data_IF_011490683811
#
_entry.id   IF_011490683811
#
_cell.length_a   1.000
_cell.length_b   1.000
_cell.length_c   1.000
_cell.angle_alpha   90.00
_cell.angle_beta   90.00
_cell.angle_gamma   90.00
#
_symmetry.space_group_name_H-M   'P 1'
#
loop_
_entity.id
_entity.type
_entity.pdbx_description
1 polymer ?
#
# COMPACT_ATOMS: atom_id res chain seq x y z
N UNK A 1 -10.72 9.04 6.39
CA UNK A 1 -9.12 7.71 6.44
C UNK A 1 -10.00 6.36 5.71
N UNK A 2 -9.91 5.87 4.85
CA UNK A 2 -10.42 5.13 4.09
C UNK A 2 -9.82 3.76 4.93
N UNK A 3 -10.56 3.01 5.06
CA UNK A 3 -10.10 1.38 5.94
C UNK A 3 -10.00 0.05 5.03
N UNK A 4 -9.69 -0.40 5.10
CA UNK A 4 -9.60 -2.26 4.27
C UNK A 4 -10.00 -2.83 5.15
N UNK A 5 -10.94 -3.92 5.26
CA UNK A 5 -11.22 -5.22 6.00
C UNK A 5 -10.59 -6.57 5.32
N UNK A 6 -10.31 -7.23 5.43
CA UNK A 6 -10.03 -8.65 4.96
C UNK A 6 -10.50 -9.88 6.18
N UNK A 7 -11.61 -10.28 6.37
CA UNK A 7 -11.84 -11.56 6.83
C UNK A 7 -11.83 -12.52 6.38
N UNK A 8 -10.91 -13.20 6.87
CA UNK A 8 -10.82 -14.93 6.35
C UNK A 8 -11.67 -16.09 6.47
N UNK A 9 -12.82 -16.56 5.90
CA UNK A 9 -13.83 -17.62 6.40
C UNK A 9 -13.99 -18.22 5.22
N UNK A 10 -13.87 -19.97 5.35
CA UNK A 10 -13.74 -20.74 4.52
C UNK A 10 -15.05 -20.73 3.95
N UNK A 11 -14.60 -20.74 2.64
CA UNK A 11 -15.84 -21.19 1.09
C UNK A 11 -16.66 -19.59 0.73
N UNK A 12 -16.09 -18.81 -0.25
CA UNK A 12 -17.20 -18.27 -1.06
C UNK A 12 -16.90 -16.88 -0.53
N UNK A 13 -16.01 -16.11 -0.98
CA UNK A 13 -15.97 -14.57 -0.57
C UNK A 13 -17.46 -13.64 -1.22
N UNK A 14 -17.67 -13.57 -0.44
CA UNK A 14 -18.82 -11.91 -0.12
C UNK A 14 -18.32 -10.89 -0.57
N UNK A 15 -18.35 -10.19 -1.82
CA UNK A 15 -18.20 -9.32 -0.96
C UNK A 15 -18.72 -7.79 -0.69
N UNK A 16 -18.44 -7.31 0.54
CA UNK A 16 -18.70 -7.06 1.91
C UNK A 16 -19.43 -5.79 1.94
N UNK A 17 -20.81 -5.14 1.75
CA UNK A 17 -21.83 -4.68 1.45
C UNK A 17 -21.55 -2.89 1.66
N UNK A 18 -21.12 -2.33 0.77
CA UNK A 18 -21.52 -0.71 0.76
C UNK A 18 -22.83 -0.58 1.22
N UNK A 19 -22.55 0.01 2.06
CA UNK A 19 -23.44 1.10 2.97
C UNK A 19 -24.04 2.48 2.63
N UNK A 20 -24.56 2.44 1.13
CA UNK A 20 -25.06 3.56 0.48
C UNK A 20 -26.48 3.43 -0.37
N UNK A 21 -27.05 4.26 -0.08
CA UNK A 21 -28.94 3.69 -0.12
C UNK A 21 -29.10 4.48 -1.50
N UNK A 22 -29.91 3.64 -2.43
CA UNK A 22 -30.15 3.47 -4.10
C UNK A 22 -30.70 4.39 -4.42
N UNK A 23 -30.59 4.59 -5.60
CA UNK A 23 -31.28 4.74 -7.08
C UNK A 23 -31.29 5.05 -8.37
N UNK A 24 -31.77 3.78 -9.00
CA UNK A 24 -31.26 4.28 -10.47
C UNK A 24 -31.11 3.21 -11.23
N UNK A 25 -32.17 2.43 -11.86
CA UNK A 25 -31.76 1.18 -13.36
C UNK A 25 -31.86 1.97 -14.64
N UNK A 26 -30.73 1.97 -15.31
CA UNK A 26 -31.13 1.99 -16.93
C UNK A 26 -29.74 1.36 -17.67
N UNK A 27 -29.99 1.11 -18.94
CA UNK A 27 -28.78 -0.49 -19.52
C UNK A 27 -28.03 0.64 -20.63
N UNK A 28 -27.05 -0.09 -20.82
CA UNK A 28 -26.44 -0.57 -22.12
C UNK A 28 -25.30 0.77 -22.61
N UNK A 29 -24.07 0.42 -22.93
CA UNK A 29 -23.40 0.50 -24.19
C UNK A 29 -21.89 0.97 -23.63
N UNK A 30 -21.11 -0.23 -24.46
CA UNK A 30 -19.56 0.14 -24.35
C UNK A 30 -18.50 1.91 -24.10
N UNK A 31 -17.83 1.32 -22.94
CA UNK A 31 -16.76 3.07 -23.43
C UNK A 31 -15.44 2.13 -23.24
N UNK A 32 -14.77 1.63 -24.34
CA UNK A 32 -13.16 1.58 -24.30
C UNK A 32 -12.23 2.75 -24.28
N UNK A 33 -12.47 3.88 -23.62
CA UNK A 33 -11.95 4.74 -23.44
C UNK A 33 -11.70 5.60 -21.94
N UNK A 34 -10.87 4.70 -21.01
CA UNK A 34 -10.94 5.25 -19.66
C UNK A 34 -9.16 5.33 -19.03
N UNK A 35 -8.60 4.20 -20.05
CA UNK A 35 -6.94 3.79 -19.41
C UNK A 35 -6.23 4.67 -20.00
N UNK A 36 -6.68 5.72 -20.83
CA UNK A 36 -5.68 7.10 -21.16
C UNK A 36 -5.55 7.85 -20.20
N UNK A 37 -6.56 8.45 -19.73
CA UNK A 37 -6.65 9.50 -18.98
C UNK A 37 -6.52 9.16 -17.29
N UNK A 38 -6.85 8.12 -16.92
CA UNK A 38 -6.50 7.38 -15.68
C UNK A 38 -5.21 7.53 -15.79
N UNK A 39 -4.25 6.96 -16.85
CA UNK A 39 -2.95 6.73 -17.04
C UNK A 39 -2.75 8.47 -16.56
N UNK A 40 -2.61 9.20 -17.25
CA UNK A 40 -2.29 10.64 -17.70
C UNK A 40 -2.66 11.44 -16.07
N UNK A 41 -3.84 11.26 -15.34
CA UNK A 41 -4.06 11.36 -13.80
C UNK A 41 -2.83 10.71 -13.10
N UNK A 42 -2.51 9.66 -13.13
CA UNK A 42 -1.39 8.86 -12.27
C UNK A 42 -0.44 9.33 -12.51
N UNK A 43 0.15 9.51 -13.55
CA UNK A 43 1.61 10.55 -14.43
C UNK A 43 1.19 11.72 -13.40
N UNK A 44 0.78 12.83 -13.64
CA UNK A 44 0.68 14.17 -13.46
C UNK A 44 0.91 14.18 -11.60
N UNK A 45 0.06 13.16 -11.34
CA UNK A 45 0.01 13.02 -9.63
C UNK A 45 1.79 12.56 -9.47
N UNK A 46 1.91 11.14 -9.73
CA UNK A 46 3.58 10.94 -9.88
C UNK A 46 4.24 11.91 -9.71
N UNK A 47 4.17 12.71 -10.76
CA UNK A 47 5.07 14.05 -11.03
C UNK A 47 5.19 14.90 -9.83
N UNK A 48 4.14 15.29 -9.44
CA UNK A 48 4.08 16.26 -8.25
C UNK A 48 4.24 15.12 -6.96
N UNK A 49 4.92 14.34 -6.70
CA UNK A 49 5.38 13.28 -5.55
C UNK A 49 6.80 13.47 -6.41
N UNK A 50 7.36 14.49 -6.36
CA UNK A 50 8.84 14.87 -6.65
C UNK A 50 9.51 14.32 -5.23
N UNK A 51 9.94 13.36 -4.85
CA UNK A 51 10.45 12.71 -3.64
C UNK A 51 11.21 13.69 -3.89
N UNK A 52 12.14 14.31 -2.70
CA UNK A 52 13.43 15.11 -2.70
C UNK A 52 14.81 14.35 -2.77
N UNK A 53 15.77 14.51 -3.36
CA UNK A 53 17.26 13.74 -2.88
C UNK A 53 17.38 13.02 -2.02
N UNK A 54 16.88 12.62 -1.02
CA UNK A 54 16.55 11.60 -0.04
C UNK A 54 15.72 11.53 0.60
N UNK A 55 15.79 9.92 -0.02
CA UNK A 55 14.74 8.68 0.21
C UNK A 55 14.79 8.32 1.84
N UNK A 56 13.79 8.07 2.31
CA UNK A 56 13.79 7.43 3.43
C UNK A 56 14.09 5.63 3.24
N UNK A 57 14.94 5.12 4.84
CA UNK A 57 15.36 4.28 4.53
C UNK A 57 14.47 3.07 5.89
N UNK A 58 14.25 1.99 5.65
CA UNK A 58 13.56 1.12 6.56
C UNK A 58 14.14 -0.29 5.99
N UNK A 59 13.85 -1.39 7.52
CA UNK A 59 14.18 -2.31 7.29
C UNK A 59 13.40 -3.45 7.35
N UNK A 60 13.26 -4.62 6.81
CA UNK A 60 12.26 -5.77 6.36
C UNK A 60 12.62 -6.90 7.53
N UNK A 61 11.51 -7.08 7.92
CA UNK A 61 11.55 -8.24 9.23
C UNK A 61 10.67 -9.73 8.00
N UNK A 62 11.37 -10.74 8.21
CA UNK A 62 11.16 -11.63 7.59
C UNK A 62 9.98 -12.24 7.93
N UNK A 63 10.17 -12.41 9.54
CA UNK A 63 9.12 -12.97 10.34
C UNK A 63 7.78 -12.74 10.18
N UNK A 64 7.69 -11.40 10.65
CA UNK A 64 6.55 -10.96 10.64
C UNK A 64 6.05 -10.07 9.10
N UNK A 65 6.97 -9.96 8.71
CA UNK A 65 6.09 -9.39 7.45
C UNK A 65 5.84 -7.97 7.65
N UNK A 66 6.39 -7.26 8.44
CA UNK A 66 6.45 -5.99 8.84
C UNK A 66 7.90 -5.34 8.37
N UNK A 67 7.96 -3.72 7.92
CA UNK A 67 9.11 -2.75 7.76
C UNK A 67 8.93 -1.82 9.43
N UNK A 68 9.99 -1.25 9.31
CA UNK A 68 10.49 -0.97 10.33
C UNK A 68 11.24 0.37 10.06
N UNK A 69 10.72 1.76 10.23
CA UNK A 69 11.36 2.66 9.41
C UNK A 69 12.60 3.24 10.34
N UNK A 70 13.75 3.22 9.53
CA UNK A 70 14.70 3.45 10.45
C UNK A 70 15.25 5.42 10.08
N UNK A 71 15.39 5.46 8.83
CA UNK A 71 15.44 7.05 8.66
C UNK A 71 13.86 7.45 8.14
N UNK A 72 13.44 8.61 8.38
CA UNK A 72 12.12 9.28 7.68
C UNK A 72 12.94 10.12 7.36
N UNK A 73 12.44 10.61 5.75
CA UNK A 73 12.56 11.60 5.36
C UNK A 73 10.78 12.28 4.78
N UNK A 74 10.92 13.38 5.01
CA UNK A 74 10.16 13.88 4.77
C UNK A 74 8.40 14.04 5.43
N UNK A 75 7.55 14.19 4.65
CA UNK A 75 6.00 14.02 5.16
C UNK A 75 5.18 12.31 5.40
N UNK A 76 5.80 11.84 4.03
CA UNK A 76 5.17 10.87 3.93
C UNK A 76 4.34 9.98 5.03
N UNK A 77 5.33 9.69 6.09
CA UNK A 77 5.41 8.88 7.18
C UNK A 77 4.33 9.51 8.41
N UNK A 78 4.04 11.08 8.68
CA UNK A 78 2.86 11.76 9.16
C UNK A 78 1.37 10.74 8.60
N UNK A 79 1.22 9.89 7.54
CA UNK A 79 0.07 9.69 7.03
C UNK A 79 0.32 8.01 6.65
N UNK A 80 1.43 7.13 6.55
CA UNK A 80 1.77 6.17 6.53
C UNK A 80 2.18 4.85 7.90
N UNK A 81 2.04 3.74 7.95
CA UNK A 81 2.54 3.36 8.80
C UNK A 81 1.62 3.50 10.60
N UNK A 82 2.73 2.57 11.33
CA UNK A 82 1.62 3.05 13.05
C UNK A 82 3.29 3.02 13.60
N UNK A 83 2.72 4.16 14.61
CA UNK A 83 3.35 4.99 15.45
C UNK A 83 3.40 3.50 16.94
N UNK A 84 4.49 3.17 16.91
CA UNK A 84 4.36 2.02 18.57
C UNK A 84 6.10 2.27 19.02
N UNK A 85 6.07 2.60 20.42
CA UNK A 85 7.33 2.50 21.18
C UNK A 85 8.06 3.83 20.63
N UNK A 86 7.93 5.04 19.97
CA UNK A 86 8.79 6.03 19.18
C UNK A 86 9.40 5.43 18.00
N UNK A 87 8.52 4.29 17.32
CA UNK A 87 9.38 3.65 15.86
C UNK A 87 7.98 3.41 15.49
N UNK A 88 8.02 3.64 13.31
CA UNK A 88 7.51 3.90 12.73
C UNK A 88 7.12 2.26 12.38
N UNK A 89 6.13 1.91 11.99
CA UNK A 89 5.80 0.28 11.34
C UNK A 89 5.15 0.64 10.31
N UNK A 90 5.54 -0.19 8.99
CA UNK A 90 4.65 0.03 8.26
C UNK A 90 4.04 -1.81 7.60
N UNK A 91 2.95 -2.24 7.69
CA UNK A 91 2.31 -2.67 7.10
C UNK A 91 3.41 -2.82 5.53
N UNK A 92 2.97 -4.35 4.87
CA UNK A 92 3.57 -4.74 3.68
C UNK A 92 3.08 -3.96 1.98
N UNK A 93 1.90 -3.56 2.06
CA UNK A 93 1.23 -2.50 1.23
C UNK A 93 1.56 -1.45 1.41
N UNK A 94 1.63 -0.62 2.76
CA UNK A 94 2.08 0.58 3.39
C UNK A 94 3.62 0.34 2.90
N UNK A 95 4.53 -0.51 2.31
CA UNK A 95 6.15 -0.40 2.27
C UNK A 95 6.37 -0.69 1.13
N UNK A 96 5.77 -1.28 0.22
CA UNK A 96 5.57 -1.34 -1.64
C UNK A 96 5.51 0.33 -1.98
N UNK A 97 4.61 0.81 -1.67
CA UNK A 97 4.46 1.88 -2.60
C UNK A 97 5.05 3.18 -2.45
N UNK A 98 5.85 3.22 -1.46
CA UNK A 98 6.40 4.32 -1.43
C UNK A 98 8.24 4.07 -1.89
N UNK A 99 8.15 2.92 -1.86
CA UNK A 99 9.47 2.14 -2.26
C UNK A 99 9.22 1.89 -3.91
N UNK A 100 8.22 1.36 -4.34
CA UNK A 100 7.85 1.89 -6.20
C UNK A 100 8.13 3.07 -6.63
N UNK A 101 7.57 4.45 -6.03
CA UNK A 101 8.15 5.46 -6.36
C UNK A 101 9.15 5.86 -6.07
N UNK A 102 10.27 5.32 -5.48
CA UNK A 102 11.62 5.83 -5.31
C UNK A 102 11.74 6.91 -3.95
N UNK A 103 10.67 6.42 -2.97
CA UNK A 103 10.67 7.23 -1.71
C UNK A 103 11.34 6.77 -0.58
N UNK A 104 11.17 5.45 -1.13
CA UNK A 104 12.05 4.62 0.05
C UNK A 104 13.47 3.30 -0.26
N UNK A 105 14.34 3.04 0.37
CA UNK A 105 15.11 2.26 0.36
C UNK A 105 14.89 1.26 1.34
N UNK A 106 14.71 -0.25 1.24
CA UNK A 106 14.51 -1.01 2.03
C UNK A 106 15.91 -2.04 2.30
N UNK A 107 16.10 -2.35 3.81
CA UNK A 107 17.43 -2.82 3.93
C UNK A 107 16.87 -4.51 4.43
N UNK A 108 17.63 -5.11 4.07
CA UNK A 108 17.57 -6.94 4.84
C UNK A 108 18.12 -6.86 5.91
N UNK A 109 17.83 -8.03 6.59
CA UNK A 109 18.45 -8.28 8.13
C UNK A 109 20.15 -7.59 8.25
N UNK A 110 20.99 -8.31 6.94
CA UNK A 110 22.57 -7.67 6.95
C UNK A 110 22.99 -6.33 6.88
N UNK A 111 21.55 -5.55 6.52
CA UNK A 111 21.50 -4.02 6.19
C UNK A 111 22.26 -3.79 4.72
N UNK A 112 21.85 -4.87 3.67
CA UNK A 112 22.05 -5.08 2.45
C UNK A 112 21.12 -4.04 1.83
N UNK A 113 20.85 -3.51 0.49
CA UNK A 113 19.37 -3.14 0.00
C UNK A 113 19.08 -4.03 -0.99
N UNK A 114 17.51 -4.05 -0.82
CA UNK A 114 17.51 -4.51 -0.81
C UNK A 114 16.75 -4.26 -2.73
N UNK A 115 16.70 -5.09 -4.10
CA UNK A 115 16.16 -4.70 -4.98
C UNK A 115 14.48 -4.89 -4.79
N UNK A 116 13.99 -3.78 -6.29
CA UNK A 116 12.63 -4.63 -6.31
C UNK A 116 11.89 -5.73 -6.63
N UNK A 117 12.76 -6.58 -7.21
CA UNK A 117 12.84 -7.94 -7.66
C UNK A 117 12.67 -8.79 -6.26
N UNK A 118 13.84 -8.33 -5.74
CA UNK A 118 14.12 -9.30 -3.84
C UNK A 118 12.91 -8.68 -3.24
N UNK A 119 12.52 -7.40 -3.47
CA UNK A 119 11.22 -6.89 -2.39
C UNK A 119 9.97 -7.82 -2.93
N UNK A 120 9.52 -7.96 -4.21
CA UNK A 120 8.47 -8.66 -4.56
C UNK A 120 8.51 -10.33 -4.55
N UNK A 121 9.90 -11.04 -4.32
CA UNK A 121 9.91 -12.04 -4.46
C UNK A 121 9.62 -12.56 -2.83
N UNK A 122 10.19 -11.88 -2.03
CA UNK A 122 9.84 -11.40 -0.12
C UNK A 122 8.24 -11.33 -0.25
N UNK A 123 7.93 -10.60 -0.61
CA UNK A 123 6.14 -10.78 -0.43
C UNK A 123 5.40 -12.17 -0.99
N UNK A 124 5.71 -12.27 -2.46
CA UNK A 124 5.51 -13.40 -2.83
C UNK A 124 5.13 -15.01 -2.37
N UNK A 125 6.50 -15.24 -1.36
CA UNK A 125 7.04 -16.21 -0.94
C UNK A 125 6.45 -16.13 0.33
N UNK A 126 5.81 -14.83 1.06
CA UNK A 126 5.12 -14.27 2.07
C UNK A 126 3.57 -14.87 2.09
N UNK A 127 3.10 -15.53 1.46
CA UNK A 127 1.56 -15.58 1.23
C UNK A 127 1.30 -15.61 2.26
N UNK A 128 1.25 -16.28 3.60
CA UNK A 128 1.01 -16.45 5.01
C UNK A 128 0.61 -15.33 5.46
N UNK A 129 1.34 -14.18 5.18
CA UNK A 129 1.56 -12.65 6.12
C UNK A 129 0.62 -11.83 5.78
N UNK A 130 -1.00 -12.10 4.38
CA UNK A 130 -2.02 -11.48 4.63
C UNK A 130 -1.66 -10.06 3.64
N UNK A 131 -0.48 -10.07 2.72
CA UNK A 131 -0.69 -8.98 1.51
C UNK A 131 -0.96 -9.71 0.52
N UNK A 132 -2.24 -9.57 -0.11
CA UNK A 132 -2.87 -9.99 -1.17
C UNK A 132 -2.88 -8.98 -2.65
N UNK A 133 -2.20 -9.26 -3.53
CA UNK A 133 -1.42 -8.45 -4.49
C UNK A 133 -2.62 -7.35 -4.78
N UNK A 134 -3.93 -7.59 -4.75
CA UNK A 134 -5.03 -7.06 -5.04
C UNK A 134 -5.52 -5.93 -4.32
N UNK A 135 -5.09 -6.36 -2.71
CA UNK A 135 -4.73 -5.44 -1.90
C UNK A 135 -3.91 -4.16 -2.36
N UNK A 136 -2.54 -4.41 -2.50
CA UNK A 136 -1.57 -3.26 -3.14
C UNK A 136 -2.23 -2.82 -3.76
N UNK A 137 -2.85 -3.43 -5.29
CA UNK A 137 -3.18 -2.16 -6.26
C UNK A 137 -4.31 -1.65 -5.78
N UNK A 138 -5.04 -1.79 -5.14
CA UNK A 138 -6.13 -0.73 -4.52
C UNK A 138 -5.57 0.14 -3.08
N UNK A 139 -4.50 -0.11 -2.31
CA UNK A 139 -4.10 0.85 -2.02
C UNK A 139 -3.16 1.57 -2.81
N UNK A 140 -2.59 1.31 -3.87
CA UNK A 140 -1.64 2.38 -4.55
C UNK A 140 -2.55 3.25 -5.42
N UNK A 141 -4.10 2.62 -6.10
CA UNK A 141 -5.18 3.67 -6.31
C UNK A 141 -5.25 4.74 -5.31
N UNK A 142 -5.62 4.30 -4.14
CA UNK A 142 -6.11 5.72 -3.42
C UNK A 142 -4.59 6.71 -2.85
N UNK A 143 -3.47 5.87 -2.70
CA UNK A 143 -2.00 6.57 -2.19
C UNK A 143 -2.11 7.65 -3.41
N UNK A 144 -2.02 7.38 -4.42
CA UNK A 144 -1.50 8.23 -6.04
C UNK A 144 -2.41 9.33 -5.97
N UNK A 145 -4.08 8.90 -5.45
CA UNK A 145 -4.99 9.85 -5.72
C UNK A 145 -5.28 10.63 -3.93
N UNK A 146 -3.98 10.64 -3.20
CA UNK A 146 -3.62 11.41 -1.66
C UNK A 146 -4.42 11.28 -1.22
N UNK A 147 -5.09 9.90 -0.95
CA UNK A 147 -5.73 9.01 0.26
C UNK A 147 -4.82 8.90 1.50
N UNK A 148 -5.52 9.14 2.49
CA UNK A 148 -4.77 8.44 3.74
C UNK A 148 -5.81 6.90 3.91
N UNK A 149 -4.89 6.15 3.47
CA UNK A 149 -5.48 4.64 3.43
C UNK A 149 -4.77 4.21 4.70
N UNK A 150 -5.01 3.56 5.67
CA UNK A 150 -4.58 2.31 6.69
C UNK A 150 -5.66 1.25 6.65
N UNK A 151 -4.56 -0.14 7.26
CA UNK A 151 -5.40 -1.45 7.27
C UNK A 151 -6.01 -1.05 9.15
N UNK A 152 -7.78 -1.95 9.11
CA UNK A 152 -8.39 -2.00 10.34
C UNK A 152 -7.27 -2.72 11.15
N UNK A 153 -7.68 -1.75 12.39
CA UNK A 153 -7.23 -2.36 13.66
C UNK A 153 -7.48 -3.72 13.91
N UNK A 154 -6.50 -4.72 13.57
CA UNK A 154 -6.95 -6.44 14.56
C UNK A 154 -5.35 -5.55 15.63
N UNK A 155 -5.75 -5.10 16.80
CA UNK A 155 -4.54 -4.57 17.54
C UNK A 155 -4.91 -5.72 18.82
N UNK A 156 -3.76 -6.50 18.65
CA UNK A 156 -4.05 -7.56 19.89
C UNK A 156 -1.81 -7.76 19.92
N UNK A 157 -1.70 -6.22 19.75
CA UNK A 157 -0.09 -5.73 20.53
C UNK A 157 -0.44 -5.43 21.94
#
# INVERSE_FOLDING_TARGET
VLIFDSEVSDGGYRLGKLIGRASGDDDNYEQDIKDEEECLFASVYLRKLQFRKHASTARWNDRMGITEVLENKGSLWTTTGIVGCGKIYCSIEETLFPFEIGALRILDHDNSSLSLKDVYKKVAEGKKRGCLWEQFEVYRHFKSLVFIVGKHKFLGL
#
